data_IF_219576144374
#
_entry.id   IF_219576144374
#
_cell.length_a   1.000
_cell.length_b   1.000
_cell.length_c   1.000
_cell.angle_alpha   90.00
_cell.angle_beta   90.00
_cell.angle_gamma   90.00
#
_symmetry.space_group_name_H-M   'P 1'
#
loop_
_entity.id
_entity.type
_entity.pdbx_description
1 polymer ?
#
# COMPACT_ATOMS: atom_id res chain seq x y z
N UNK A 1 8.16 -19.93 -31.30
CA UNK A 1 9.01 -19.85 -29.88
C UNK A 1 8.41 -18.83 -29.29
N UNK A 2 7.93 -18.80 -28.06
CA UNK A 2 7.43 -18.15 -26.94
C UNK A 2 7.54 -16.43 -27.06
N UNK A 3 7.00 -15.55 -27.36
CA UNK A 3 6.46 -14.47 -26.19
C UNK A 3 5.67 -14.12 -25.58
N UNK A 4 5.99 -14.84 -24.15
CA UNK A 4 4.85 -15.14 -22.85
C UNK A 4 4.88 -13.48 -22.36
N UNK A 5 5.08 -12.54 -23.06
CA UNK A 5 4.98 -11.02 -22.73
C UNK A 5 3.51 -10.66 -22.47
N UNK A 6 2.53 -11.37 -22.56
CA UNK A 6 1.00 -11.46 -22.08
C UNK A 6 0.63 -11.35 -21.36
N UNK A 7 1.16 -12.45 -20.01
CA UNK A 7 0.71 -13.10 -19.26
C UNK A 7 0.90 -11.81 -17.70
N UNK A 8 1.96 -11.14 -17.74
CA UNK A 8 2.92 -10.61 -16.56
C UNK A 8 1.77 -8.90 -17.00
N UNK A 9 1.24 -8.91 -18.09
CA UNK A 9 0.36 -7.14 -17.96
C UNK A 9 -0.80 -7.73 -17.53
N UNK A 10 -1.75 -8.57 -17.21
CA UNK A 10 -2.71 -9.20 -16.36
C UNK A 10 -2.49 -8.69 -14.63
N UNK A 11 -1.64 -8.96 -14.45
CA UNK A 11 -1.07 -9.79 -13.10
C UNK A 11 -1.27 -8.79 -11.39
N UNK A 12 -1.52 -6.95 -11.87
CA UNK A 12 -2.06 -6.94 -10.23
C UNK A 12 -3.28 -5.58 -10.64
N UNK A 13 -3.88 -5.70 -11.66
CA UNK A 13 -4.74 -5.02 -11.93
C UNK A 13 -5.94 -4.64 -11.30
N UNK A 14 -6.49 -5.72 -10.35
CA UNK A 14 -7.02 -5.68 -8.85
C UNK A 14 -6.81 -4.34 -7.86
N UNK A 15 -5.54 -4.15 -7.69
CA UNK A 15 -4.77 -2.82 -6.56
C UNK A 15 -5.31 -1.54 -7.54
N UNK A 16 -5.39 -2.11 -8.88
CA UNK A 16 -4.98 -0.76 -9.08
C UNK A 16 -5.88 0.68 -9.14
N UNK A 17 -7.11 -0.04 -9.05
CA UNK A 17 -8.44 0.92 -8.97
C UNK A 17 -8.49 1.23 -7.42
N UNK A 18 -8.34 0.45 -6.59
CA UNK A 18 -8.38 0.95 -5.38
C UNK A 18 -6.82 2.05 -4.77
N UNK A 19 -5.78 1.87 -5.56
CA UNK A 19 -4.61 2.30 -4.96
C UNK A 19 -4.90 3.97 -6.15
N UNK A 20 -5.16 3.83 -6.75
CA UNK A 20 -5.74 5.31 -8.03
C UNK A 20 -6.59 5.72 -6.81
N UNK A 21 -7.71 5.20 -6.74
CA UNK A 21 -9.03 6.40 -6.47
C UNK A 21 -8.33 7.24 -4.97
N UNK A 22 -7.54 6.04 -3.87
CA UNK A 22 -6.91 6.67 -3.10
C UNK A 22 -6.19 8.23 -3.67
N UNK A 23 -4.89 7.76 -4.06
CA UNK A 23 -3.82 9.00 -4.78
C UNK A 23 -4.59 10.30 -5.30
N UNK A 24 -5.92 9.60 -6.23
CA UNK A 24 -6.52 11.09 -6.34
C UNK A 24 -8.13 11.60 -5.85
N UNK A 25 -7.53 11.31 -4.42
CA UNK A 25 -8.33 11.90 -3.25
C UNK A 25 -9.62 11.32 -3.59
N UNK A 26 -10.34 10.09 -4.17
CA UNK A 26 -11.86 9.73 -4.33
C UNK A 26 -11.83 9.00 -3.03
N UNK A 27 -11.34 8.44 -2.29
CA UNK A 27 -11.37 7.77 -0.89
C UNK A 27 -10.37 8.31 -0.32
N UNK A 28 -10.80 8.75 1.05
CA UNK A 28 -10.31 9.24 2.69
C UNK A 28 -9.47 7.63 2.56
N UNK A 29 -7.70 8.19 3.46
CA UNK A 29 -6.99 7.10 4.24
C UNK A 29 -7.85 6.38 4.95
N UNK A 30 -9.04 6.58 5.53
CA UNK A 30 -9.58 5.49 6.31
C UNK A 30 -10.66 4.07 5.54
N UNK A 31 -10.64 4.70 4.70
CA UNK A 31 -11.24 4.04 3.48
C UNK A 31 -10.73 3.02 3.06
N UNK A 32 -9.61 3.57 2.43
CA UNK A 32 -8.21 2.86 1.88
C UNK A 32 -7.66 1.80 2.52
N UNK A 33 -7.25 2.40 3.57
CA UNK A 33 -6.62 1.20 4.80
C UNK A 33 -7.89 0.02 5.12
N UNK A 34 -9.12 0.51 5.42
CA UNK A 34 -9.74 -0.97 5.42
C UNK A 34 -10.58 -1.69 4.36
N UNK A 35 -10.29 -1.56 2.85
CA UNK A 35 -10.69 -1.76 1.80
C UNK A 35 -9.31 -2.56 1.40
N UNK A 36 -8.05 -2.12 1.70
CA UNK A 36 -7.18 -2.69 1.43
C UNK A 36 -6.45 -4.06 2.06
N UNK A 37 -6.44 -3.42 3.34
CA UNK A 37 -6.28 -4.70 4.03
C UNK A 37 -7.22 -5.81 3.99
N UNK A 38 -8.41 -5.68 4.04
CA UNK A 38 -8.85 -6.56 3.47
C UNK A 38 -9.35 -7.65 2.48
N UNK A 39 -9.02 -6.89 1.08
CA UNK A 39 -8.76 -7.27 -0.10
C UNK A 39 -7.45 -8.21 0.08
N UNK A 40 -6.43 -7.40 0.68
CA UNK A 40 -4.80 -8.23 0.61
C UNK A 40 -5.07 -9.78 1.36
N UNK A 41 -5.70 -9.69 2.97
CA UNK A 41 -5.64 -10.50 3.52
C UNK A 41 -6.97 -12.01 3.42
N UNK A 42 -7.92 -11.64 2.32
CA UNK A 42 -8.51 -12.23 1.08
C UNK A 42 -7.99 -12.92 -0.32
N UNK A 43 -6.77 -12.54 -0.29
CA UNK A 43 -6.38 -12.63 -1.74
C UNK A 43 -5.77 -14.12 -1.63
N UNK A 44 -6.23 -14.83 -2.00
CA UNK A 44 -5.72 -16.10 -2.81
C UNK A 44 -5.07 -16.88 -3.91
N UNK A 45 -4.70 -15.24 -5.00
CA UNK A 45 -3.52 -15.25 -5.70
C UNK A 45 -2.69 -15.59 -6.22
N UNK A 46 -1.94 -16.64 -5.76
CA UNK A 46 -0.42 -16.95 -6.03
C UNK A 46 -0.24 -16.40 -7.12
N UNK A 47 -0.45 -15.90 -7.73
CA UNK A 47 -0.07 -15.50 -9.17
C UNK A 47 1.17 -14.30 -9.71
N UNK A 48 1.16 -13.37 -8.37
CA UNK A 48 1.99 -12.26 -8.38
C UNK A 48 3.51 -12.82 -8.05
N UNK A 49 3.99 -12.06 -8.71
CA UNK A 49 5.61 -12.51 -8.47
C UNK A 49 6.06 -11.82 -7.17
N UNK A 50 7.11 -12.01 -7.17
CA UNK A 50 7.70 -11.90 -5.53
C UNK A 50 7.86 -10.14 -5.32
N UNK A 51 8.48 -9.48 -6.58
CA UNK A 51 8.65 -7.92 -6.77
C UNK A 51 7.20 -7.30 -6.44
N UNK A 52 6.43 -7.80 -7.36
CA UNK A 52 4.98 -7.47 -6.55
C UNK A 52 3.90 -7.74 -5.34
N UNK A 53 4.34 -8.97 -5.31
CA UNK A 53 4.01 -8.95 -3.65
C UNK A 53 4.67 -8.00 -2.47
N UNK A 54 5.87 -7.83 -2.58
CA UNK A 54 6.80 -7.43 -2.09
C UNK A 54 6.32 -5.83 -1.90
N UNK A 55 6.26 -5.01 -3.14
CA UNK A 55 5.69 -4.02 -2.83
C UNK A 55 4.42 -3.74 -2.80
N UNK A 56 3.17 -4.62 -2.49
CA UNK A 56 2.07 -4.50 -2.25
C UNK A 56 1.73 -4.86 -0.67
N UNK A 57 2.89 -5.51 -0.03
CA UNK A 57 2.78 -6.31 1.26
C UNK A 57 3.41 -4.78 1.72
N UNK A 58 4.48 -4.07 1.08
CA UNK A 58 5.19 -2.58 1.92
C UNK A 58 3.87 -1.81 1.99
N UNK A 59 3.43 -1.61 1.09
CA UNK A 59 1.87 -0.31 1.46
C UNK A 59 0.65 -1.27 2.00
N UNK A 60 0.65 -2.62 2.31
CA UNK A 60 -0.21 -3.40 3.25
C UNK A 60 0.24 -2.77 4.61
N UNK A 61 1.75 -3.14 4.87
CA UNK A 61 2.40 -2.47 6.42
C UNK A 61 1.76 -0.89 6.72
N UNK A 62 2.25 0.04 5.63
CA UNK A 62 1.98 1.18 5.59
C UNK A 62 0.71 1.97 5.74
N UNK A 63 -0.11 1.18 5.41
CA UNK A 63 -1.47 1.04 5.19
C UNK A 63 -2.48 1.19 6.82
N UNK A 64 -1.63 0.02 7.33
CA UNK A 64 -2.01 -0.49 8.80
C UNK A 64 -1.33 0.62 9.94
N UNK A 65 0.13 1.48 9.56
CA UNK A 65 0.89 2.28 10.05
C UNK A 65 -0.10 3.23 9.90
N UNK A 66 -1.36 4.13 9.01
CA UNK A 66 -1.91 4.46 9.24
C UNK A 66 -2.75 4.68 10.61
N UNK A 67 -2.78 6.15 11.02
CA UNK A 67 -3.53 6.86 12.18
C UNK A 67 -4.28 7.84 11.66
N UNK A 68 -5.51 8.32 11.87
CA UNK A 68 -6.25 9.45 12.15
C UNK A 68 -6.07 10.16 13.26
N UNK A 69 -5.54 9.74 14.28
CA UNK A 69 -5.68 10.61 15.37
C UNK A 69 -4.17 11.60 15.89
N UNK A 70 -4.09 12.26 15.62
CA UNK A 70 -3.27 13.16 15.72
C UNK A 70 -1.91 12.82 17.06
N UNK A 71 -2.87 13.00 18.69
CA UNK A 71 -1.98 12.40 19.61
C UNK A 71 -1.45 11.12 19.23
N UNK A 72 -1.61 10.41 18.78
CA UNK A 72 -1.26 9.25 18.89
C UNK A 72 -0.05 9.01 17.51
N UNK A 73 -0.09 10.23 16.40
CA UNK A 73 0.88 10.11 15.66
C UNK A 73 1.91 10.84 16.74
N UNK A 74 1.73 11.87 17.44
CA UNK A 74 2.57 12.57 17.78
C UNK A 74 3.19 11.76 19.00
N UNK A 75 2.98 11.28 19.73
CA UNK A 75 3.32 10.14 20.60
C UNK A 75 3.81 9.23 20.12
N UNK A 76 3.48 8.44 18.86
CA UNK A 76 4.92 7.83 18.02
C UNK A 76 6.39 8.22 18.05
N UNK A 77 5.97 9.40 16.99
CA UNK A 77 7.18 10.52 16.87
C UNK A 77 7.78 10.86 18.39
N UNK A 78 7.24 10.69 19.12
CA UNK A 78 8.35 11.12 19.96
C UNK A 78 9.05 9.76 20.59
N UNK A 79 8.85 8.58 20.24
CA UNK A 79 9.02 7.57 21.03
C UNK A 79 10.97 7.57 20.01
N UNK A 80 11.73 6.72 20.94
CA UNK A 80 13.09 6.52 20.45
C UNK A 80 13.04 5.63 18.84
N UNK A 81 14.31 5.76 17.98
CA UNK A 81 14.29 5.55 16.88
C UNK A 81 14.23 3.94 16.56
N UNK A 82 14.52 3.06 18.04
CA UNK A 82 14.60 1.70 18.25
C UNK A 82 12.75 1.51 17.79
N UNK A 83 11.60 1.47 18.27
CA UNK A 83 10.40 1.69 18.18
C UNK A 83 10.25 1.96 17.37
N UNK A 84 10.79 3.52 16.54
CA UNK A 84 9.98 3.95 15.16
C UNK A 84 10.49 3.23 13.77
N UNK A 85 11.21 2.27 14.19
CA UNK A 85 11.85 1.34 12.71
C UNK A 85 10.62 0.21 12.47
N UNK A 86 9.58 -0.38 13.24
CA UNK A 86 8.34 -0.70 13.42
C UNK A 86 6.67 -0.16 13.29
N UNK A 87 6.90 1.27 13.91
CA UNK A 87 5.59 2.15 14.12
C UNK A 87 5.79 3.41 13.51
N UNK A 88 5.30 3.91 12.32
CA UNK A 88 5.25 4.56 11.58
C UNK A 88 4.22 5.72 12.04
N UNK A 89 3.08 5.51 12.01
CA UNK A 89 1.58 5.83 12.63
C UNK A 89 1.61 7.66 11.43
N UNK A 90 1.61 6.54 10.14
CA UNK A 90 1.27 7.95 9.00
C UNK A 90 0.34 9.06 9.07
N UNK A 91 -0.03 10.09 8.75
CA UNK A 91 -1.16 10.48 8.07
C UNK A 91 -1.86 10.35 7.09
N UNK A 92 -2.52 10.86 6.47
CA UNK A 92 -3.26 10.62 5.25
C UNK A 92 -1.98 11.20 4.43
N UNK A 93 -1.68 12.30 4.44
CA UNK A 93 -0.51 12.67 3.18
C UNK A 93 0.66 12.00 3.08
N UNK A 94 1.14 11.60 4.19
CA UNK A 94 2.41 10.34 4.06
C UNK A 94 1.67 8.79 3.90
N UNK A 95 0.35 8.92 4.00
CA UNK A 95 0.43 7.17 3.25
C UNK A 95 0.30 7.54 1.92
N UNK A 96 -0.88 8.73 1.47
CA UNK A 96 -0.85 8.92 0.19
C UNK A 96 0.36 8.84 -1.02
N UNK A 97 1.48 9.73 -0.19
CA UNK A 97 2.91 9.76 -0.82
C UNK A 97 3.07 8.08 -0.93
N UNK A 98 2.93 7.34 -0.07
CA UNK A 98 3.41 5.71 0.35
C UNK A 98 3.02 4.86 -1.20
N UNK A 99 1.57 5.05 -1.26
CA UNK A 99 0.23 4.24 -2.47
C UNK A 99 0.87 5.17 -3.59
N UNK A 100 1.48 6.32 -3.96
CA UNK A 100 2.04 6.59 -4.98
C UNK A 100 3.45 6.12 -5.69
N UNK A 101 4.14 5.76 -3.99
CA UNK A 101 5.39 5.40 -5.00
C UNK A 101 5.38 3.97 -4.98
N UNK A 102 4.28 2.70 -4.49
CA UNK A 102 4.09 1.85 -4.83
C UNK A 102 3.09 1.74 -5.88
N UNK A 103 2.39 2.44 -6.82
CA UNK A 103 1.59 2.50 -7.68
C UNK A 103 2.18 2.76 -8.72
N UNK A 104 3.43 3.66 -9.14
CA UNK A 104 4.58 3.64 -10.07
C UNK A 104 5.58 2.27 -9.66
N UNK A 105 5.76 1.70 -8.89
CA UNK A 105 6.19 0.64 -8.81
C UNK A 105 5.80 -0.69 -9.73
N UNK A 106 4.99 -0.76 -9.55
CA UNK A 106 3.64 -1.95 -10.03
C UNK A 106 3.31 -1.53 -11.53
N UNK A 107 3.20 -0.31 -11.76
CA UNK A 107 2.65 0.06 -12.79
C UNK A 107 3.19 1.01 -14.25
N UNK A 108 4.36 1.60 -13.47
CA UNK A 108 4.54 2.96 -14.73
C UNK A 108 6.28 1.87 -14.59
N UNK A 109 6.51 1.10 -14.43
CA UNK A 109 8.13 0.41 -14.54
C UNK A 109 8.19 -0.08 -15.87
#
# INVERSE_FOLDING_TARGET
>A
MSSDGGAAARKSTKYRGLISSFINGQISAQEFKSSYLKMFKNDQDYSLDEDEFDILETLFTDADDYSADPEYREYVRAKDPEFRKYVHAFDEEELRGRAREAYRKLYEA
#
